data_IF_658230273808
#
_entry.id   IF_658230273808
#
_cell.length_a   1.000
_cell.length_b   1.000
_cell.length_c   1.000
_cell.angle_alpha   90.00
_cell.angle_beta   90.00
_cell.angle_gamma   90.00
#
_symmetry.space_group_name_H-M   'P 1'
#
loop_
_entity.id
_entity.type
_entity.pdbx_description
1 polymer ?
#
# COMPACT_ATOMS: atom_id res chain seq x y z
N UNK A 1 -51.71 6.28 19.47
CA UNK A 1 -51.45 5.52 18.88
C UNK A 1 -50.34 4.98 18.62
N UNK A 2 -50.20 3.27 18.58
CA UNK A 2 -48.72 2.92 17.97
C UNK A 2 -48.52 2.74 16.67
N UNK A 3 -47.48 3.55 16.31
CA UNK A 3 -47.00 3.38 14.86
C UNK A 3 -46.79 2.04 14.35
N UNK A 4 -46.90 1.92 13.11
CA UNK A 4 -46.81 1.02 11.90
C UNK A 4 -46.00 0.98 11.57
N UNK A 5 -44.60 0.52 11.76
CA UNK A 5 -43.67 0.81 10.68
C UNK A 5 -43.20 -0.49 9.40
N UNK A 6 -43.70 0.06 8.83
CA UNK A 6 -43.33 -0.95 7.04
C UNK A 6 -41.89 -1.00 6.71
N UNK A 7 -41.65 -1.90 6.07
CA UNK A 7 -40.55 -2.56 5.66
C UNK A 7 -40.58 -3.17 4.39
N UNK A 8 -39.79 -2.72 3.09
CA UNK A 8 -40.14 -2.77 1.97
C UNK A 8 -38.31 -3.67 1.55
N UNK A 9 -38.78 -4.29 0.65
CA UNK A 9 -37.42 -5.69 0.34
C UNK A 9 -36.81 -5.39 -1.00
N UNK A 10 -36.09 -4.99 -1.58
CA UNK A 10 -35.68 -5.21 -3.15
C UNK A 10 -34.71 -6.57 -3.15
N UNK A 11 -35.43 -7.61 -3.35
CA UNK A 11 -34.93 -8.99 -3.53
C UNK A 11 -33.70 -9.39 -3.84
N UNK A 12 -33.30 -8.23 -4.87
CA UNK A 12 -32.20 -8.72 -6.31
C UNK A 12 -31.38 -7.05 -5.86
N UNK A 13 -31.49 -6.29 -5.16
CA UNK A 13 -30.74 -5.07 -4.92
C UNK A 13 -29.18 -5.39 -4.95
N UNK A 14 -28.49 -6.45 -4.40
CA UNK A 14 -27.12 -6.50 -4.66
C UNK A 14 -26.53 -7.23 -6.04
N UNK A 15 -27.12 -7.97 -6.49
CA UNK A 15 -26.78 -8.34 -7.77
C UNK A 15 -26.92 -6.57 -8.88
N UNK A 16 -27.81 -6.07 -8.84
CA UNK A 16 -28.46 -4.46 -9.68
C UNK A 16 -26.71 -3.79 -9.20
N UNK A 17 -26.70 -3.39 -8.08
CA UNK A 17 -25.40 -2.85 -7.79
C UNK A 17 -23.92 -3.60 -8.42
N UNK A 18 -24.07 -5.06 -7.96
CA UNK A 18 -22.82 -5.47 -8.78
C UNK A 18 -23.04 -4.94 -10.20
N UNK A 19 -23.78 -5.31 -11.09
CA UNK A 19 -23.88 -5.35 -12.55
C UNK A 19 -23.66 -3.30 -13.09
N UNK A 20 -24.11 -2.58 -11.97
CA UNK A 20 -24.03 -1.16 -12.22
C UNK A 20 -22.35 -0.78 -12.07
N UNK A 21 -21.70 -1.22 -10.82
CA UNK A 21 -20.82 -0.78 -10.87
C UNK A 21 -19.49 -1.68 -11.53
N UNK A 22 -19.80 -2.98 -12.30
CA UNK A 22 -19.60 -3.45 -13.63
C UNK A 22 -19.43 -2.62 -14.91
N UNK A 23 -20.75 -2.33 -14.84
CA UNK A 23 -20.37 -0.87 -16.30
C UNK A 23 -20.19 0.18 -16.16
N UNK A 24 -20.06 0.91 -15.16
CA UNK A 24 -19.36 2.04 -14.69
C UNK A 24 -17.86 2.22 -14.72
N UNK A 25 -17.26 0.99 -14.24
CA UNK A 25 -15.85 -0.07 -14.43
C UNK A 25 -15.51 0.26 -15.82
N UNK A 26 -16.36 -0.68 -16.91
CA UNK A 26 -15.93 -0.89 -18.21
C UNK A 26 -15.60 0.74 -18.96
N UNK A 27 -17.08 1.28 -18.54
CA UNK A 27 -17.06 2.73 -19.64
C UNK A 27 -15.91 3.50 -18.71
N UNK A 28 -15.21 3.39 -17.54
CA UNK A 28 -14.77 4.19 -16.92
C UNK A 28 -15.27 5.81 -16.47
N UNK A 29 -16.44 5.57 -16.24
CA UNK A 29 -17.57 6.31 -15.27
C UNK A 29 -17.25 6.71 -14.20
N UNK A 30 -17.22 7.44 -13.54
CA UNK A 30 -17.33 8.10 -12.14
C UNK A 30 -15.41 7.52 -11.50
N UNK A 31 -14.89 7.07 -12.45
CA UNK A 31 -13.55 6.20 -11.46
C UNK A 31 -12.59 7.94 -11.50
N UNK A 32 -12.35 7.78 -9.86
CA UNK A 32 -11.58 8.53 -9.40
C UNK A 32 -10.34 8.37 -8.68
N UNK A 33 -9.21 7.09 -8.70
CA UNK A 33 -8.07 7.34 -8.60
C UNK A 33 -7.85 5.99 -10.28
N UNK A 34 -6.60 6.38 -10.18
CA UNK A 34 -5.65 5.47 -11.22
C UNK A 34 -4.65 4.58 -10.21
N UNK A 35 -4.48 3.43 -10.60
CA UNK A 35 -3.60 2.92 -10.08
C UNK A 35 -2.22 2.65 -11.49
N UNK A 36 -0.98 2.50 -11.03
CA UNK A 36 -0.20 2.49 -12.29
C UNK A 36 0.75 1.11 -11.98
N UNK A 37 1.13 0.46 -13.32
CA UNK A 37 1.69 -0.84 -12.72
C UNK A 37 2.64 -1.42 -13.82
N UNK A 38 3.55 -1.55 -13.74
CA UNK A 38 4.20 -2.38 -15.04
C UNK A 38 4.15 -1.29 -16.19
N UNK A 39 4.15 -0.26 -16.19
CA UNK A 39 3.94 0.96 -17.24
C UNK A 39 2.62 1.18 -17.63
N UNK A 40 1.87 0.25 -17.39
CA UNK A 40 -0.04 0.26 -17.36
C UNK A 40 -0.64 1.23 -16.47
N UNK A 41 -1.39 2.23 -16.49
CA UNK A 41 -2.32 3.09 -16.07
C UNK A 41 -3.93 2.04 -16.01
N UNK A 42 -4.82 1.63 -14.97
CA UNK A 42 -5.64 1.54 -14.97
C UNK A 42 -6.08 2.17 -13.99
N UNK A 43 -8.08 2.45 -14.27
CA UNK A 43 -8.90 3.49 -13.69
C UNK A 43 -10.32 2.61 -12.77
N UNK A 44 -9.93 3.29 -11.80
CA UNK A 44 -10.78 2.29 -10.48
C UNK A 44 -11.73 3.17 -9.80
N UNK A 45 -12.26 2.89 -8.65
CA UNK A 45 -13.09 3.58 -7.82
C UNK A 45 -12.63 3.68 -6.28
N UNK A 46 -12.37 4.72 -5.80
CA UNK A 46 -11.50 4.89 -4.28
C UNK A 46 -12.83 3.71 -3.68
N UNK A 47 -13.65 3.66 -3.96
CA UNK A 47 -15.13 3.24 -2.84
C UNK A 47 -15.27 1.75 -3.16
N UNK A 48 -14.78 1.37 -4.12
CA UNK A 48 -14.84 0.11 -4.29
C UNK A 48 -13.31 -0.75 -3.60
N UNK A 49 -12.12 0.06 -4.05
CA UNK A 49 -10.94 -0.35 -3.61
C UNK A 49 -10.89 -0.38 -1.88
N UNK A 50 -11.16 1.13 -1.15
CA UNK A 50 -11.53 0.65 0.50
C UNK A 50 -12.41 -0.29 0.95
N UNK A 51 -13.71 -0.64 0.06
CA UNK A 51 -14.36 -1.54 0.68
C UNK A 51 -13.73 -2.75 0.51
N UNK A 52 -12.73 -3.36 -0.42
CA UNK A 52 -12.15 -4.58 -0.79
C UNK A 52 -11.13 -4.83 0.17
N UNK A 53 -10.46 -3.28 0.25
CA UNK A 53 -8.87 -3.57 1.01
C UNK A 53 -8.38 -2.38 2.07
N UNK A 54 -7.75 -3.31 2.94
CA UNK A 54 -7.56 -2.09 4.08
C UNK A 54 -6.71 -1.28 3.47
N UNK A 55 -5.54 -1.77 2.92
CA UNK A 55 -4.31 -1.11 2.36
C UNK A 55 -4.71 0.39 1.85
N UNK A 56 -5.83 -0.13 0.58
CA UNK A 56 -6.21 1.35 -0.13
C UNK A 56 -7.31 2.42 0.75
N UNK A 57 -7.80 1.45 1.73
CA UNK A 57 -8.38 2.29 3.01
C UNK A 57 -8.13 3.24 3.71
N UNK A 58 -6.74 2.71 3.82
CA UNK A 58 -5.57 3.57 4.93
C UNK A 58 -5.22 4.64 4.06
N UNK A 59 -4.42 4.23 2.84
CA UNK A 59 -3.61 5.27 1.91
C UNK A 59 -4.98 6.63 1.90
N UNK A 60 -6.11 6.06 1.13
CA UNK A 60 -6.95 7.28 0.52
C UNK A 60 -7.78 7.69 1.64
N UNK A 61 -7.39 7.94 2.83
CA UNK A 61 -7.55 8.97 4.18
C UNK A 61 -6.48 9.61 4.63
N UNK A 62 -5.33 9.35 3.94
CA UNK A 62 -4.41 10.57 3.98
C UNK A 62 -4.25 11.13 2.45
N UNK A 63 -4.63 11.11 1.53
CA UNK A 63 -4.09 11.92 0.50
C UNK A 63 -5.67 12.44 0.32
N UNK A 64 -5.32 13.94 -0.55
CA UNK A 64 -5.67 15.25 -0.43
C UNK A 64 -6.62 15.57 -1.84
N UNK A 65 -5.72 14.68 -2.68
CA UNK A 65 -6.47 14.96 -4.23
C UNK A 65 -7.26 14.09 -4.57
N UNK A 66 -8.29 14.86 -5.34
CA UNK A 66 -9.07 14.60 -5.99
C UNK A 66 -8.93 12.91 -7.20
N UNK A 67 -7.74 13.02 -7.73
CA UNK A 67 -8.09 11.34 -8.47
C UNK A 67 -6.42 11.28 -8.81
N UNK A 68 -5.81 10.83 -7.31
CA UNK A 68 -4.59 10.36 -6.91
C UNK A 68 -4.01 9.05 -8.07
N UNK A 69 -2.97 8.60 -7.86
CA UNK A 69 -1.93 7.07 -8.90
C UNK A 69 -1.07 6.47 -7.73
N UNK A 70 -2.00 5.77 -8.02
CA UNK A 70 -1.71 4.43 -6.56
C UNK A 70 0.14 3.77 -7.37
N UNK A 71 1.14 3.97 -7.49
CA UNK A 71 1.85 3.37 -7.73
C UNK A 71 2.08 1.39 -7.07
N UNK A 72 1.86 0.48 -7.58
CA UNK A 72 2.11 -0.64 -7.12
C UNK A 72 2.97 -1.76 -7.48
N UNK A 73 3.93 -1.81 -7.11
CA UNK A 73 5.38 -2.98 -6.76
C UNK A 73 5.24 -3.78 -6.79
N UNK A 74 5.92 -5.22 -6.82
CA UNK A 74 6.03 -6.31 -6.44
C UNK A 74 4.57 -7.08 -6.76
N UNK A 75 3.83 -7.08 -7.73
CA UNK A 75 2.62 -7.60 -8.21
C UNK A 75 2.98 -7.26 -9.48
N UNK A 76 2.32 -8.72 -10.66
CA UNK A 76 2.49 -8.53 -12.16
C UNK A 76 1.02 -8.03 -12.37
N UNK A 77 1.07 -7.43 -13.67
CA UNK A 77 -0.36 -6.67 -14.46
C UNK A 77 -0.86 -7.43 -14.18
N UNK A 78 -1.05 -8.74 -14.70
CA UNK A 78 -1.96 -9.51 -14.95
C UNK A 78 -2.65 -10.01 -13.44
N UNK A 79 -1.75 -10.14 -12.41
CA UNK A 79 -2.08 -10.61 -11.22
C UNK A 79 -2.83 -9.78 -10.67
N UNK A 80 -2.74 -8.52 -10.97
CA UNK A 80 -3.22 -7.59 -10.25
C UNK A 80 -4.71 -6.92 -10.98
N UNK A 81 -4.88 -7.31 -12.42
CA UNK A 81 -6.17 -7.69 -12.88
C UNK A 81 -7.02 -8.68 -12.43
N UNK A 82 -6.60 -9.77 -12.25
CA UNK A 82 -7.23 -11.11 -11.31
C UNK A 82 -7.98 -10.63 -9.87
N UNK A 83 -6.69 -9.32 -8.91
CA UNK A 83 -7.27 -9.17 -7.96
C UNK A 83 -8.34 -8.12 -7.94
N UNK A 84 -8.32 -7.28 -8.60
CA UNK A 84 -9.53 -6.31 -9.44
C UNK A 84 -10.65 -6.68 -9.30
N UNK A 85 -10.99 -7.80 -10.53
CA UNK A 85 -12.48 -8.69 -10.85
C UNK A 85 -12.78 -9.17 -9.89
N UNK A 86 -11.64 -10.17 -8.50
CA UNK A 86 -12.41 -9.88 -7.46
C UNK A 86 -13.15 -8.98 -6.53
N UNK A 87 -12.54 -7.95 -6.79
CA UNK A 87 -13.24 -6.55 -5.92
C UNK A 87 -14.30 -6.01 -6.31
N UNK A 88 -14.47 -6.22 -7.38
CA UNK A 88 -15.18 -6.04 -8.46
C UNK A 88 -17.08 -7.14 -8.24
N UNK A 89 -16.69 -8.20 -8.48
CA UNK A 89 -17.10 -9.40 -8.76
C UNK A 89 -17.56 -10.07 -8.19
N UNK A 90 -16.97 -10.10 -6.63
CA UNK A 90 -16.59 -10.91 -5.71
C UNK A 90 -16.44 -12.18 -5.86
N UNK A 91 -16.18 -12.88 -6.91
CA UNK A 91 -15.40 -14.09 -7.57
C UNK A 91 -14.71 -14.20 -8.31
N UNK A 92 -13.65 -14.86 -8.87
CA UNK A 92 -12.41 -14.68 -10.10
C UNK A 92 -11.94 -16.42 -9.87
N UNK A 93 -12.07 -16.20 -11.64
CA UNK A 93 -11.25 -17.87 -12.21
C UNK A 93 -9.62 -17.66 -12.37
N UNK A 94 -9.09 -18.45 -11.55
CA UNK A 94 -7.78 -18.30 -11.65
C UNK A 94 -7.25 -19.79 -12.14
N UNK A 95 -6.15 -19.59 -12.99
CA UNK A 95 -5.21 -20.90 -13.16
C UNK A 95 -4.87 -21.23 -11.86
N UNK A 96 -3.98 -22.54 -12.07
CA UNK A 96 -3.72 -23.60 -10.34
C UNK A 96 -1.64 -22.63 -10.51
N UNK A 97 -1.68 -22.31 -11.91
CA UNK A 97 0.03 -21.61 -12.09
C UNK A 97 -0.06 -20.08 -11.21
N UNK A 98 -1.21 -19.55 -11.48
CA UNK A 98 -1.21 -18.37 -10.93
C UNK A 98 -1.57 -18.14 -9.60
N UNK A 99 -1.98 -19.12 -8.95
CA UNK A 99 -2.86 -19.16 -7.51
C UNK A 99 -1.96 -18.67 -6.47
N UNK A 100 -0.62 -19.19 -6.40
CA UNK A 100 0.19 -18.52 -5.50
C UNK A 100 0.49 -16.74 -5.41
N UNK A 101 0.98 -16.81 -6.56
CA UNK A 101 1.29 -15.48 -6.68
C UNK A 101 -0.45 -14.12 -6.90
N UNK A 102 -1.30 -14.56 -7.17
CA UNK A 102 -2.60 -14.37 -6.49
C UNK A 102 -2.61 -14.04 -5.25
N UNK A 103 -2.19 -14.74 -4.16
CA UNK A 103 -2.51 -15.00 -3.02
C UNK A 103 -1.68 -14.46 -2.53
N UNK A 104 -0.65 -13.80 -2.89
CA UNK A 104 0.44 -13.06 -2.25
C UNK A 104 0.20 -11.87 -2.38
N UNK A 105 0.43 -11.42 -3.86
CA UNK A 105 -0.87 -10.21 -4.08
C UNK A 105 -2.09 -9.33 -3.53
N UNK A 106 -2.56 -10.69 -2.95
CA UNK A 106 -3.91 -10.01 -2.47
C UNK A 106 -3.60 -10.01 -0.90
N UNK A 107 -2.79 -10.76 -0.28
CA UNK A 107 -2.33 -10.99 1.22
C UNK A 107 -1.41 -9.33 1.36
N UNK A 108 -0.69 -8.99 -0.15
CA UNK A 108 0.08 -7.56 0.19
C UNK A 108 -0.91 -6.30 -0.12
N UNK A 109 -1.63 -6.68 -0.85
CA UNK A 109 -2.64 -4.80 -0.76
C UNK A 109 -3.89 -5.42 0.08
N UNK A 110 -3.34 -6.37 1.62
CA UNK A 110 -4.71 -6.73 2.28
C UNK A 110 -6.15 -6.78 2.05
N UNK A 111 -6.30 -7.80 0.97
CA UNK A 111 -7.88 -8.30 0.86
C UNK A 111 -8.48 -8.66 1.09
N UNK A 112 -9.84 -8.02 1.78
CA UNK A 112 -10.88 -8.79 2.58
C UNK A 112 -11.33 -10.19 2.21
N UNK A 113 -11.83 -11.11 2.72
CA UNK A 113 -11.74 -12.46 2.37
C UNK A 113 -11.24 -13.26 1.92
N UNK A 114 -9.51 -12.79 1.38
CA UNK A 114 -8.70 -13.66 1.27
C UNK A 114 -7.89 -13.64 1.89
N UNK A 115 -7.68 -12.48 2.90
CA UNK A 115 -6.31 -12.38 4.10
C UNK A 115 -6.39 -13.08 5.19
N UNK A 116 -7.70 -13.90 5.31
CA UNK A 116 -8.21 -14.95 6.28
C UNK A 116 -8.30 -16.30 6.22
N UNK A 117 -7.79 -16.66 5.15
CA UNK A 117 -7.22 -18.57 5.13
C UNK A 117 -6.47 -18.85 6.41
N UNK A 118 -7.27 -19.34 7.14
CA UNK A 118 -6.44 -19.89 8.31
C UNK A 118 -6.13 -21.02 7.85
N UNK A 119 -4.47 -21.38 8.81
CA UNK A 119 -3.76 -22.10 8.34
C UNK A 119 -4.09 -23.37 9.20
N UNK A 120 -4.95 -24.23 9.43
CA UNK A 120 -5.94 -25.22 9.99
C UNK A 120 -6.55 -26.01 9.23
N UNK A 121 -6.74 -25.47 8.14
CA UNK A 121 -8.22 -26.64 7.48
C UNK A 121 -7.31 -27.01 6.02
N UNK A 122 -6.77 -27.94 6.23
CA UNK A 122 -5.77 -28.78 4.81
C UNK A 122 -5.39 -29.92 5.62
N UNK A 123 -5.58 -30.41 6.75
CA UNK A 123 -5.62 -31.82 7.15
C UNK A 123 -6.80 -32.53 7.74
N UNK A 124 -8.07 -32.93 7.17
CA UNK A 124 -9.04 -34.02 7.34
C UNK A 124 -9.90 -33.90 6.62
N UNK A 125 -10.19 -34.95 6.22
CA UNK A 125 -11.54 -35.38 5.31
C UNK A 125 -12.40 -34.99 4.36
N UNK A 126 -12.45 -35.57 3.00
CA UNK A 126 -12.94 -36.46 2.36
C UNK A 126 -14.56 -36.49 2.96
N UNK A 127 -15.49 -36.18 1.95
CA UNK A 127 -16.93 -37.24 2.03
C UNK A 127 -17.96 -36.42 2.29
N UNK A 128 -18.83 -36.76 1.85
CA UNK A 128 -20.36 -35.87 2.11
C UNK A 128 -20.75 -34.81 2.57
N UNK A 129 -21.55 -33.96 1.51
CA UNK A 129 -22.99 -33.63 0.89
C UNK A 129 -23.43 -33.20 2.65
N UNK A 130 -24.02 -31.98 2.69
CA UNK A 130 -25.23 -31.78 2.74
C UNK A 130 -25.30 -31.77 4.56
N UNK A 131 -26.04 -29.76 5.02
CA UNK A 131 -27.12 -29.68 5.54
C UNK A 131 -26.92 -28.11 5.87
N UNK A 132 -27.88 -27.85 5.63
CA UNK A 132 -28.13 -25.87 6.05
C UNK A 132 -29.03 -25.98 7.58
N UNK A 133 -28.48 -24.69 8.49
CA UNK A 133 -29.70 -24.13 9.08
C UNK A 133 -29.30 -23.38 9.95
N UNK A 134 -29.87 -22.09 9.92
CA UNK A 134 -30.44 -21.15 10.29
C UNK A 134 -29.17 -20.67 11.97
N UNK A 135 -28.81 -19.17 11.83
CA UNK A 135 -28.68 -17.69 12.85
C UNK A 135 -29.23 -18.54 14.35
N UNK A 136 -28.63 -17.69 14.94
CA UNK A 136 -28.94 -17.16 16.40
C UNK A 136 -28.13 -15.50 16.74
N UNK A 137 -28.71 -15.00 17.01
CA UNK A 137 -27.71 -13.48 16.99
C UNK A 137 -28.33 -13.59 19.22
N UNK A 138 -26.94 -12.71 19.35
CA UNK A 138 -27.14 -12.56 20.80
C UNK A 138 -25.52 -12.16 20.96
N UNK A 139 -25.13 -11.20 22.45
CA UNK A 139 -25.64 -9.75 21.96
C UNK A 139 -24.54 -8.68 22.35
N UNK A 140 -24.64 -7.30 22.00
CA UNK A 140 -23.87 -6.20 22.55
C UNK A 140 -24.18 -5.61 23.52
N UNK A 141 -22.68 -5.65 24.47
CA UNK A 141 -22.69 -4.77 25.57
C UNK A 141 -21.33 -3.66 25.86
N UNK A 142 -22.27 -2.67 25.96
CA UNK A 142 -21.55 -1.02 26.04
C UNK A 142 -20.58 -1.61 27.48
N UNK A 143 -19.49 -1.06 27.56
CA UNK A 143 -19.05 0.15 28.81
C UNK A 143 -18.15 0.78 28.57
N UNK A 144 -17.18 1.41 29.44
CA UNK A 144 -17.02 3.37 29.11
C UNK A 144 -16.49 3.10 29.80
N UNK A 145 -15.41 3.89 29.38
CA UNK A 145 -13.55 5.38 30.03
C UNK A 145 -13.01 3.69 30.99
N UNK A 146 -11.75 4.01 31.25
CA UNK A 146 -11.20 5.43 31.39
C UNK A 146 -9.70 5.01 31.42
N UNK A 147 -8.54 5.77 31.98
CA UNK A 147 -7.15 6.22 31.20
C UNK A 147 -6.11 5.98 31.84
N UNK A 148 -4.90 5.50 31.82
CA UNK A 148 -3.64 5.68 32.44
C UNK A 148 -2.59 4.71 31.66
N UNK A 149 -1.42 5.10 31.18
CA UNK A 149 -0.14 5.47 31.35
C UNK A 149 1.02 4.70 31.64
N UNK A 150 2.07 4.67 30.72
CA UNK A 150 3.21 4.43 31.16
C UNK A 150 4.11 3.43 31.92
N UNK A 151 4.65 2.60 31.70
CA UNK A 151 5.97 2.70 30.84
C UNK A 151 6.61 1.75 29.80
N UNK A 152 7.64 1.37 28.37
CA UNK A 152 9.03 1.96 28.48
C UNK A 152 9.94 1.29 29.44
N UNK A 153 10.35 -0.33 28.70
CA UNK A 153 11.52 -0.54 28.29
C UNK A 153 12.24 -1.63 28.28
N UNK A 154 13.00 -1.43 27.04
CA UNK A 154 14.72 -2.55 27.02
C UNK A 154 13.97 -4.11 26.57
N UNK A 155 14.52 -4.69 25.60
CA UNK A 155 15.34 -6.02 25.51
C UNK A 155 15.90 -5.37 24.28
N UNK A 156 17.52 -5.47 23.91
CA UNK A 156 18.23 -5.52 22.90
C UNK A 156 19.00 -6.85 22.89
N UNK A 157 19.27 -7.12 21.67
CA UNK A 157 20.34 -7.87 21.04
C UNK A 157 19.98 -9.73 21.19
N UNK A 158 20.31 -10.68 20.53
CA UNK A 158 21.37 -11.12 19.42
C UNK A 158 20.55 -11.59 18.08
N UNK A 159 20.68 -11.05 17.15
CA UNK A 159 22.03 -11.28 15.96
C UNK A 159 21.74 -12.64 15.61
N UNK A 160 22.34 -12.35 14.08
CA UNK A 160 22.97 -13.84 12.95
C UNK A 160 22.29 -14.95 13.11
N UNK A 161 21.53 -15.38 12.15
CA UNK A 161 21.38 -14.69 10.79
C UNK A 161 21.00 -14.94 9.47
N UNK A 162 20.21 -14.94 8.45
CA UNK A 162 21.34 -15.26 7.02
C UNK A 162 20.58 -14.36 6.43
N UNK A 163 20.91 -13.39 5.47
CA UNK A 163 20.92 -13.46 3.96
C UNK A 163 20.03 -13.62 2.90
N UNK A 164 19.59 -13.27 2.25
CA UNK A 164 19.13 -13.37 0.59
C UNK A 164 18.15 -11.76 0.24
N UNK A 165 18.08 -11.80 -1.49
CA UNK A 165 17.13 -10.79 -1.53
C UNK A 165 17.30 -9.40 -1.09
N UNK A 166 18.18 -8.92 -1.09
CA UNK A 166 18.28 -7.03 -1.01
C UNK A 166 19.29 -6.66 -2.01
N UNK A 167 18.69 -6.61 -3.59
CA UNK A 167 20.31 -6.09 -4.66
C UNK A 167 19.67 -4.71 -5.33
N UNK A 168 18.82 -4.20 -4.56
CA UNK A 168 18.28 -2.94 -4.56
C UNK A 168 19.05 -1.60 -3.94
N UNK A 169 19.76 -2.56 -2.68
CA UNK A 169 20.14 -1.46 -1.99
C UNK A 169 22.41 -1.38 -2.06
N UNK A 170 22.85 -1.79 -2.91
CA UNK A 170 24.13 -2.10 -3.31
C UNK A 170 24.54 -0.80 -4.22
N UNK A 171 23.94 -0.35 -5.19
CA UNK A 171 23.71 0.87 -6.29
C UNK A 171 24.23 2.30 -5.69
N UNK A 172 22.98 2.75 -4.61
CA UNK A 172 22.67 3.75 -3.99
C UNK A 172 24.65 4.09 -3.24
N UNK A 173 25.17 3.48 -3.12
CA UNK A 173 26.74 3.57 -2.57
C UNK A 173 27.73 3.83 -3.62
N UNK A 174 27.48 3.40 -4.11
CA UNK A 174 29.16 3.12 -5.51
C UNK A 174 29.34 4.32 -5.56
N UNK A 175 28.14 4.98 -6.53
CA UNK A 175 28.51 6.37 -6.88
C UNK A 175 29.26 7.38 -5.68
N UNK A 176 28.70 6.89 -4.41
CA UNK A 176 29.20 8.32 -3.19
C UNK A 176 30.49 7.80 -2.87
N UNK A 177 30.82 6.27 -2.79
CA UNK A 177 31.99 6.28 -1.91
C UNK A 177 33.64 6.37 -3.23
N UNK A 178 32.87 6.66 -4.73
CA UNK A 178 33.61 7.34 -5.95
C UNK A 178 34.20 8.78 -5.60
N UNK A 179 33.47 9.12 -4.82
CA UNK A 179 33.67 10.95 -4.91
C UNK A 179 34.46 11.17 -3.63
N UNK A 180 34.44 10.51 -2.43
CA UNK A 180 34.90 10.79 -1.11
C UNK A 180 36.98 10.58 -1.26
N UNK A 181 37.00 11.57 -2.16
CA UNK A 181 38.72 11.73 -1.87
C UNK A 181 39.09 12.75 -1.40
N UNK A 182 38.40 13.73 -0.58
CA UNK A 182 39.40 14.95 0.04
C UNK A 182 39.23 14.56 1.68
N UNK A 183 40.61 14.49 2.32
CA UNK A 183 40.79 14.88 3.48
C UNK A 183 41.78 16.12 3.23
N UNK A 184 40.72 17.37 3.98
CA UNK A 184 41.85 18.51 3.82
C UNK A 184 42.28 18.50 5.13
N UNK A 185 43.88 18.46 5.31
CA UNK A 185 44.81 18.00 6.25
C UNK A 185 44.89 19.20 7.43
N UNK A 186 43.87 20.17 7.71
CA UNK A 186 43.81 21.15 8.21
C UNK A 186 43.10 21.94 8.81
N UNK A 187 41.45 21.18 8.72
CA UNK A 187 40.30 21.19 8.85
C UNK A 187 39.24 20.37 8.58
N UNK A 188 38.59 20.37 9.47
CA UNK A 188 37.21 18.90 10.07
C UNK A 188 35.93 18.72 8.91
N UNK A 189 36.22 19.36 7.68
CA UNK A 189 35.15 20.02 7.12
C UNK A 189 35.18 19.21 5.46
N UNK A 190 34.27 18.92 5.45
CA UNK A 190 33.76 18.04 4.37
C UNK A 190 33.15 18.78 2.84
N UNK A 191 34.18 18.72 2.33
CA UNK A 191 33.32 19.49 0.38
C UNK A 191 32.69 18.93 -0.50
N UNK A 192 31.74 19.70 -0.89
CA UNK A 192 31.05 19.16 -2.31
C UNK A 192 32.20 19.45 -3.36
N UNK A 193 32.49 18.46 -4.01
CA UNK A 193 33.01 19.14 -5.36
C UNK A 193 32.10 20.07 -6.58
N UNK A 194 30.88 19.05 -6.89
CA UNK A 194 30.26 19.93 -7.43
C UNK A 194 29.93 21.54 -7.76
N UNK A 195 29.76 21.83 -6.31
CA UNK A 195 29.38 23.59 -5.91
C UNK A 195 29.88 23.97 -4.85
N UNK A 196 31.12 23.51 -4.97
CA UNK A 196 32.30 23.95 -3.20
C UNK A 196 31.69 24.16 -2.15
N UNK A 197 30.19 23.85 -1.76
CA UNK A 197 29.64 23.76 -0.25
C UNK A 197 30.22 23.03 0.70
N UNK A 198 30.95 23.63 1.77
CA UNK A 198 31.41 22.59 2.95
C UNK A 198 30.47 22.54 4.12
N UNK A 199 31.12 21.18 4.77
CA UNK A 199 29.88 20.67 5.61
C UNK A 199 30.46 19.91 6.78
N UNK A 200 30.43 20.42 8.09
CA UNK A 200 31.02 19.91 9.49
C UNK A 200 30.57 18.41 9.56
N UNK A 201 30.30 17.28 8.70
CA UNK A 201 30.14 15.97 8.80
C UNK A 201 29.53 15.28 7.77
N UNK A 202 30.01 14.06 7.35
CA UNK A 202 30.17 13.44 6.08
C UNK A 202 28.84 13.03 5.48
N UNK A 203 27.83 12.80 6.73
CA UNK A 203 26.71 12.79 6.30
C UNK A 203 25.65 14.02 5.93
N UNK A 204 26.00 15.11 6.24
CA UNK A 204 25.41 16.42 5.43
C UNK A 204 25.63 16.47 3.83
N UNK A 205 27.03 15.94 3.93
CA UNK A 205 27.57 16.38 2.48
C UNK A 205 26.96 15.14 1.56
N UNK A 206 26.81 13.90 2.30
CA UNK A 206 26.22 12.57 1.21
C UNK A 206 24.96 12.86 1.22
N UNK A 207 23.88 13.80 2.22
CA UNK A 207 22.58 14.05 2.38
C UNK A 207 22.62 15.48 1.18
N UNK A 208 23.48 16.29 1.00
CA UNK A 208 23.77 17.33 -0.26
C UNK A 208 23.98 16.99 -1.42
N UNK A 209 24.89 15.89 -1.63
CA UNK A 209 24.80 15.76 -2.98
C UNK A 209 23.38 15.05 -3.73
N UNK A 210 22.34 14.42 -2.95
CA UNK A 210 21.29 13.87 -2.95
C UNK A 210 20.46 15.17 -3.72
N UNK A 211 20.92 16.10 -3.98
CA UNK A 211 20.48 17.54 -4.57
C UNK A 211 20.90 17.32 -6.13
N UNK A 212 22.23 16.91 -6.37
CA UNK A 212 22.73 17.23 -7.84
C UNK A 212 22.37 15.90 -8.63
N UNK A 213 22.25 15.13 -8.01
CA UNK A 213 21.83 13.61 -8.84
C UNK A 213 20.14 13.89 -8.70
N UNK A 214 19.42 15.10 -8.31
CA UNK A 214 18.12 14.61 -8.06
C UNK A 214 17.10 14.37 -7.43
N UNK A 215 17.73 13.12 -6.68
CA UNK A 215 16.96 12.21 -5.43
C UNK A 215 16.72 12.90 -4.72
N UNK A 216 16.05 14.25 -4.56
CA UNK A 216 15.58 15.00 -3.63
C UNK A 216 14.46 15.86 -4.03
N UNK A 217 14.36 16.02 -5.06
CA UNK A 217 13.69 17.06 -6.40
C UNK A 217 12.14 16.39 -7.09
N UNK A 218 11.58 17.10 -6.58
CA UNK A 218 10.40 16.37 -7.33
C UNK A 218 10.06 16.81 -8.64
N UNK A 219 10.03 15.72 -9.66
CA UNK A 219 10.13 15.53 -11.07
C UNK A 219 8.73 16.55 -12.08
N UNK A 220 7.63 16.35 -10.59
CA UNK A 220 6.78 17.55 -11.30
C UNK A 220 6.46 18.98 -11.34
N UNK A 221 6.78 19.45 -9.84
CA UNK A 221 6.74 20.47 -9.83
C UNK A 221 8.79 21.39 -9.50
N UNK A 222 9.29 20.89 -10.10
CA UNK A 222 11.10 20.64 -9.60
C UNK A 222 11.40 21.37 -8.19
N UNK A 223 10.57 21.20 -7.39
CA UNK A 223 10.58 21.37 -6.07
C UNK A 223 11.74 20.59 -5.39
N UNK A 224 12.79 21.20 -4.76
CA UNK A 224 14.06 20.51 -4.04
C UNK A 224 13.84 19.80 -2.75
N UNK A 225 13.68 18.90 -1.92
CA UNK A 225 13.51 19.03 -0.75
C UNK A 225 14.59 18.42 0.20
N UNK A 226 14.75 18.32 1.69
CA UNK A 226 15.64 18.10 2.46
C UNK A 226 15.92 16.40 2.70
N UNK A 227 15.09 15.73 2.26
CA UNK A 227 15.29 14.61 2.75
C UNK A 227 14.59 13.79 1.43
N UNK A 228 14.63 12.34 1.15
CA UNK A 228 14.16 11.62 0.20
C UNK A 228 12.35 11.35 1.27
N UNK A 229 12.11 10.80 2.32
CA UNK A 229 11.28 10.64 3.21
C UNK A 229 10.41 12.08 3.36
N UNK A 230 11.01 13.16 3.12
CA UNK A 230 10.00 14.86 2.63
C UNK A 230 9.69 14.89 1.40
N UNK A 231 10.48 14.12 0.38
CA UNK A 231 9.83 13.93 -1.04
C UNK A 231 8.61 12.77 -1.24
N UNK A 232 8.78 11.81 -0.52
CA UNK A 232 7.67 11.22 -0.88
C UNK A 232 6.31 11.40 -0.16
N UNK A 233 6.58 12.23 1.32
CA UNK A 233 5.51 12.89 1.45
C UNK A 233 4.62 14.18 0.67
N UNK A 234 5.63 14.44 -0.25
CA UNK A 234 5.70 15.95 -1.05
C UNK A 234 4.78 14.71 -2.01
N UNK A 235 4.94 14.07 -2.76
CA UNK A 235 4.47 13.15 -3.58
C UNK A 235 3.08 12.54 -3.16
N UNK A 236 3.03 12.28 -2.17
CA UNK A 236 1.90 12.02 -1.32
C UNK A 236 0.50 13.13 -1.13
N UNK A 237 1.31 14.51 -0.86
CA UNK A 237 0.66 14.86 0.06
C UNK A 237 0.00 16.45 -1.39
N UNK A 238 0.81 16.44 -2.10
CA UNK A 238 0.70 17.54 -3.12
C UNK A 238 0.53 16.74 -4.60
N UNK A 239 0.57 15.84 -4.89
CA UNK A 239 0.27 15.10 -6.34
C UNK A 239 -0.02 13.90 -6.37
N UNK A 240 -0.91 13.54 -5.07
CA UNK A 240 -1.63 12.29 -4.80
C UNK A 240 -0.60 11.20 -5.23
N UNK A 241 0.52 11.09 -5.32
CA UNK A 241 1.46 9.60 -5.83
C UNK A 241 2.11 8.85 -4.32
N UNK A 242 1.43 7.44 -4.14
CA UNK A 242 1.82 6.46 -3.52
C UNK A 242 2.39 5.48 -3.73
N UNK A 243 3.11 4.41 -3.24
CA UNK A 243 3.78 3.30 -3.43
C UNK A 243 3.22 2.04 -2.36
N UNK A 244 3.19 1.21 -2.96
CA UNK A 244 3.26 -0.01 -1.77
C UNK A 244 4.77 -0.15 -1.09
#
# INVERSE_FOLDING_TARGET
MSVIDLTINWKNHSDHIKNVIEELLKNNELTDVTIFIEGNYIKAHKVILSACSLYFRQIFKEIKEPSPIVIINGIEHSILLNILDFMYNGEVHIKKELFDDFMRGSKSLQVCGLTYINKESLDKDVNSSKVVKSVRKRPIKNNKVESSKICKNDIKEELVEVFEDNSQFLEENVLFDAVLKQENKSTEEYTCDICGKTYQLKDSLKRHYRVHDGATTCSICSKVLSRKTHLERHLITKHGIVSN
#
